data_IF_262228325339
#
_entry.id   IF_262228325339
#
_cell.length_a   1.000
_cell.length_b   1.000
_cell.length_c   1.000
_cell.angle_alpha   90.00
_cell.angle_beta   90.00
_cell.angle_gamma   90.00
#
_symmetry.space_group_name_H-M   'P 1'
#
loop_
_entity.id
_entity.type
_entity.pdbx_description
1 polymer ?
#
# COMPACT_ATOMS: atom_id res chain seq x y z
N UNK A 1 7.64 -19.12 4.35
CA UNK A 1 5.95 -19.14 4.38
C UNK A 1 5.85 -17.84 5.38
N UNK A 2 6.03 -17.78 6.38
CA UNK A 2 5.62 -16.95 7.70
C UNK A 2 5.41 -15.23 7.15
N UNK A 3 6.79 -14.75 6.16
CA UNK A 3 6.98 -14.04 5.51
C UNK A 3 5.96 -13.49 4.74
N UNK A 4 5.77 -14.38 4.51
CA UNK A 4 4.66 -14.12 2.68
C UNK A 4 3.36 -13.96 3.46
N UNK A 5 2.72 -15.07 4.13
CA UNK A 5 1.26 -14.83 5.08
C UNK A 5 1.27 -13.58 5.47
N UNK A 6 2.60 -12.92 5.54
CA UNK A 6 2.18 -11.09 7.01
C UNK A 6 2.25 -10.40 5.77
N UNK A 7 2.75 -10.59 4.13
CA UNK A 7 2.92 -9.63 3.30
C UNK A 7 1.54 -9.67 2.90
N UNK A 8 0.95 -10.93 2.07
CA UNK A 8 -0.44 -11.59 2.16
C UNK A 8 -1.05 -10.97 2.84
N UNK A 9 -1.58 -11.10 4.50
CA UNK A 9 -2.62 -10.61 5.54
C UNK A 9 -2.31 -8.84 5.55
N UNK A 10 -1.22 -8.58 5.52
CA UNK A 10 -1.22 -7.02 5.38
C UNK A 10 -1.73 -6.47 4.24
N UNK A 11 -1.43 -7.27 2.59
CA UNK A 11 -1.73 -6.50 1.49
C UNK A 11 -3.06 -6.67 1.31
N UNK A 12 -4.06 -7.83 1.90
CA UNK A 12 -5.41 -7.78 1.86
C UNK A 12 -6.00 -6.54 2.86
N UNK A 13 -5.45 -6.42 4.11
CA UNK A 13 -5.91 -5.76 4.94
C UNK A 13 -5.69 -3.90 3.96
N UNK A 14 -4.71 -3.61 3.42
CA UNK A 14 -4.60 -1.98 2.65
C UNK A 14 -5.50 -2.53 1.64
N UNK A 15 -5.63 -3.49 1.17
CA UNK A 15 -6.51 -3.52 -0.15
C UNK A 15 -7.75 -3.15 -0.10
N UNK A 16 -8.19 -3.57 1.29
CA UNK A 16 -10.04 -3.21 1.59
C UNK A 16 -9.53 -1.64 2.29
N UNK A 17 -8.83 -1.28 3.20
CA UNK A 17 -8.54 -0.19 3.99
C UNK A 17 -8.54 1.05 2.89
N UNK A 18 -7.30 1.44 1.51
CA UNK A 18 -7.06 2.45 0.97
C UNK A 18 -8.01 2.72 -0.06
N UNK A 19 -9.15 1.91 -0.76
CA UNK A 19 -10.65 1.95 -1.39
C UNK A 19 -11.60 2.48 -0.24
N UNK A 20 -11.61 1.93 0.98
CA UNK A 20 -12.60 2.66 1.71
C UNK A 20 -12.01 3.86 2.47
N UNK A 21 -10.92 4.31 2.20
CA UNK A 21 -10.90 5.41 3.02
C UNK A 21 -11.00 6.71 1.20
N UNK A 22 -10.43 6.26 0.08
CA UNK A 22 -10.06 7.11 -1.06
C UNK A 22 -12.13 7.35 -0.97
N UNK A 23 -13.16 6.36 -1.48
CA UNK A 23 -14.36 6.30 -2.16
C UNK A 23 -15.13 7.02 -0.85
N UNK A 24 -14.71 7.13 0.34
CA UNK A 24 -15.82 7.32 1.54
C UNK A 24 -15.22 8.76 2.26
N UNK A 25 -14.22 9.12 1.95
CA UNK A 25 -13.24 10.57 2.42
C UNK A 25 -13.11 11.12 1.87
N UNK A 26 -12.98 11.20 0.48
CA UNK A 26 -12.17 11.72 -0.63
C UNK A 26 -13.21 12.08 -1.78
N UNK A 27 -14.01 13.49 -1.60
CA UNK A 27 -14.20 13.69 -2.76
C UNK A 27 -14.14 13.16 -4.08
N UNK A 28 -15.63 13.32 -5.13
CA UNK A 28 -15.50 12.84 -6.53
C UNK A 28 -14.26 13.21 -7.38
N UNK A 29 -14.20 14.71 -7.24
CA UNK A 29 -13.19 15.34 -7.53
C UNK A 29 -11.94 15.33 -7.92
N UNK A 30 -11.65 14.74 -6.32
CA UNK A 30 -10.13 14.30 -6.20
C UNK A 30 -9.80 13.70 -6.03
N UNK A 31 -10.76 12.20 -5.97
CA UNK A 31 -10.22 10.59 -6.79
C UNK A 31 -9.87 10.74 -8.06
N UNK A 32 -10.91 11.43 -8.88
CA UNK A 32 -10.70 11.73 -9.99
C UNK A 32 -9.16 12.33 -10.63
N UNK A 33 -8.92 13.53 -9.79
CA UNK A 33 -7.84 13.73 -10.28
C UNK A 33 -6.73 12.92 -9.91
N UNK A 34 -6.95 11.99 -8.51
CA UNK A 34 -5.57 11.00 -8.56
C UNK A 34 -5.91 10.02 -9.37
N UNK A 35 -7.10 9.64 -9.87
CA UNK A 35 -6.92 8.79 -10.51
C UNK A 35 -6.31 9.11 -12.23
N UNK A 36 -6.47 10.61 -12.83
CA UNK A 36 -5.77 10.77 -13.59
C UNK A 36 -4.27 11.26 -13.50
N UNK A 37 -4.03 11.35 -12.33
CA UNK A 37 -1.93 11.04 -11.80
C UNK A 37 -1.88 9.66 -11.67
N UNK A 38 -2.50 8.78 -11.67
CA UNK A 38 -1.89 7.32 -11.65
C UNK A 38 -1.91 6.90 -13.16
N UNK A 39 -3.02 7.60 -13.91
CA UNK A 39 -2.99 6.88 -15.50
C UNK A 39 -2.59 8.16 -16.23
N UNK A 40 -1.65 8.76 -16.35
CA UNK A 40 -1.21 10.18 -16.92
C UNK A 40 -0.59 9.96 -18.33
N UNK A 41 -0.63 8.90 -18.72
CA UNK A 41 -0.37 8.48 -20.04
C UNK A 41 -1.50 7.76 -20.98
N UNK A 42 -3.15 7.35 -19.73
CA UNK A 42 -4.05 7.21 -20.61
C UNK A 42 -3.73 5.51 -21.04
N UNK A 43 -3.07 4.68 -20.72
CA UNK A 43 -2.85 3.68 -20.24
C UNK A 43 -4.17 2.38 -20.13
N UNK A 44 -4.58 2.88 -19.25
CA UNK A 44 -6.25 2.47 -18.91
C UNK A 44 -7.01 2.70 -19.93
N UNK A 45 -8.12 2.52 -20.44
CA UNK A 45 -9.25 3.53 -20.52
C UNK A 45 -10.35 4.11 -19.47
N UNK A 46 -10.37 3.38 -18.42
CA UNK A 46 -11.11 4.18 -17.53
C UNK A 46 -10.15 4.63 -16.45
N UNK A 47 -10.45 6.03 -15.69
CA UNK A 47 -9.93 6.61 -15.04
C UNK A 47 -9.78 5.88 -13.44
N UNK A 48 -11.35 5.32 -13.52
CA UNK A 48 -11.45 4.31 -11.88
C UNK A 48 -10.62 2.71 -12.55
N UNK A 49 -10.71 2.49 -13.53
CA UNK A 49 -9.76 1.12 -13.56
C UNK A 49 -8.21 1.28 -12.79
N UNK A 50 -7.38 2.56 -13.46
CA UNK A 50 -6.28 2.91 -13.18
C UNK A 50 -6.31 3.15 -11.54
N UNK A 51 -7.35 3.67 -11.02
CA UNK A 51 -6.73 3.89 -9.40
C UNK A 51 -7.34 2.60 -9.06
N UNK A 52 -8.06 1.51 -9.23
CA UNK A 52 -7.86 -0.11 -8.72
C UNK A 52 -6.82 -0.56 -8.56
N UNK A 53 -6.01 -0.34 -9.85
CA UNK A 53 -4.71 -1.32 -10.24
C UNK A 53 -4.03 -0.12 -9.62
N UNK A 54 -4.01 0.78 -9.21
CA UNK A 54 -2.93 1.77 -8.41
C UNK A 54 -3.66 1.38 -7.04
N UNK A 55 -4.61 1.07 -6.28
CA UNK A 55 -4.85 0.81 -5.19
C UNK A 55 -3.49 -0.87 -4.67
N UNK A 56 -4.33 -1.50 -5.66
CA UNK A 56 -3.88 -2.78 -5.66
C UNK A 56 -1.91 -2.73 -5.19
N UNK A 57 -1.69 -2.16 -5.97
CA UNK A 57 0.09 -1.94 -6.31
C UNK A 57 0.57 -1.55 -5.12
N UNK A 58 -0.13 -0.25 -4.77
CA UNK A 58 0.12 0.64 -3.13
C UNK A 58 0.08 -0.54 -2.03
N UNK A 59 -1.39 -1.34 -2.25
CA UNK A 59 -0.71 -2.54 -1.16
C UNK A 59 -0.28 -3.12 -1.19
N UNK A 60 0.17 -3.56 -1.80
CA UNK A 60 1.41 -4.15 -1.62
C UNK A 60 2.44 -3.59 -1.29
N UNK A 61 2.83 -2.47 -1.75
CA UNK A 61 4.00 -1.72 -1.59
C UNK A 61 3.92 -0.88 -0.30
N UNK A 62 2.81 -1.27 0.26
CA UNK A 62 2.95 -0.59 1.90
C UNK A 62 2.83 -1.60 2.48
N UNK A 63 2.30 -3.02 2.17
CA UNK A 63 2.53 -4.53 2.79
C UNK A 63 4.34 -4.68 3.03
N UNK A 64 5.00 -4.70 1.39
CA UNK A 64 6.45 -4.48 1.57
C UNK A 64 7.05 -3.64 2.50
N UNK A 65 6.79 -2.62 2.57
CA UNK A 65 7.14 -1.04 3.49
C UNK A 65 7.73 -1.71 5.01
N UNK A 66 6.22 -2.39 5.20
CA UNK A 66 5.80 -2.66 7.02
C UNK A 66 6.93 -3.76 7.17
N UNK A 67 6.50 -4.46 6.52
CA UNK A 67 7.44 -5.47 6.93
C UNK A 67 9.21 -5.42 7.17
N UNK A 68 9.23 -4.70 5.61
CA UNK A 68 10.90 -4.18 5.80
C UNK A 68 11.36 -3.35 6.90
N UNK A 69 10.38 -2.40 7.61
CA UNK A 69 10.24 -1.51 8.86
C UNK A 69 10.23 -2.43 9.83
N UNK A 70 9.68 -3.24 10.40
CA UNK A 70 9.58 -4.46 10.95
C UNK A 70 11.01 -4.80 11.02
N UNK A 71 11.46 -5.65 10.60
CA UNK A 71 12.62 -6.80 10.05
C UNK A 71 13.57 -5.44 10.92
N UNK A 72 13.76 -3.87 9.87
CA UNK A 72 15.13 -3.07 10.63
C UNK A 72 15.15 -2.97 12.08
N UNK A 73 13.47 -2.46 12.82
CA UNK A 73 13.69 -2.14 14.24
C UNK A 73 13.65 -3.54 14.87
N UNK A 74 13.51 -5.03 14.81
CA UNK A 74 13.78 -5.62 15.33
C UNK A 74 15.42 -5.57 15.22
N UNK A 75 16.25 -5.62 14.28
CA UNK A 75 17.64 -5.65 13.99
C UNK A 75 18.56 -4.39 15.05
N UNK A 76 18.20 -3.64 14.86
CA UNK A 76 18.12 -2.56 15.51
C UNK A 76 18.03 -2.99 17.11
N UNK A 77 17.20 -3.48 17.74
CA UNK A 77 17.17 -4.10 19.37
C UNK A 77 18.13 -4.61 19.37
N UNK A 78 18.11 -6.05 18.54
CA UNK A 78 19.06 -7.13 18.63
C UNK A 78 20.78 -6.54 19.14
N UNK A 79 21.11 -5.78 17.90
CA UNK A 79 22.46 -4.93 18.74
C UNK A 79 22.57 -4.24 19.44
N UNK A 80 21.50 -3.12 19.66
CA UNK A 80 21.45 -2.34 21.14
C UNK A 80 21.76 -3.69 22.59
N UNK A 81 21.09 -4.77 22.18
CA UNK A 81 21.31 -5.58 23.39
C UNK A 81 22.40 -6.53 23.75
N UNK A 82 23.21 -6.69 22.55
CA UNK A 82 24.89 -7.10 22.42
C UNK A 82 25.74 -5.88 23.21
N UNK A 83 25.22 -4.75 22.98
CA UNK A 83 26.57 -3.53 23.90
C UNK A 83 26.09 -3.44 25.17
N UNK A 84 25.18 -4.23 25.44
CA UNK A 84 24.92 -3.97 26.88
C UNK A 84 25.51 -5.17 27.96
#
# INVERSE_FOLDING_TARGET
>A
MKRILLISGLSLIYAMLIPEMIFRFIPESIYMILGKLVNPLHIFPSTIDALIIAVILFSLFFAWVTVRLIIFIKNKMEHNKMKR
#
